data_IF_132967655454
#
_entry.id   IF_132967655454
#
_cell.length_a   1.000
_cell.length_b   1.000
_cell.length_c   1.000
_cell.angle_alpha   90.00
_cell.angle_beta   90.00
_cell.angle_gamma   90.00
#
_symmetry.space_group_name_H-M   'P 1'
#
loop_
_entity.id
_entity.type
_entity.pdbx_description
1 polymer ?
#
# COMPACT_ATOMS: atom_id res chain seq x y z
N UNK A 1 -28.74 -12.11 -16.31
CA UNK A 1 -27.80 -11.16 -15.61
C UNK A 1 -28.54 -10.24 -15.39
N UNK A 2 -28.71 -9.19 -14.49
CA UNK A 2 -29.70 -8.21 -15.28
C UNK A 2 -29.05 -6.83 -15.38
N UNK A 3 -29.37 -6.03 -16.42
CA UNK A 3 -28.50 -4.77 -16.70
C UNK A 3 -27.84 -4.12 -16.07
N UNK A 4 -28.31 -3.44 -14.73
CA UNK A 4 -28.34 -3.14 -13.42
C UNK A 4 -26.80 -3.97 -12.71
N UNK A 5 -27.33 -5.28 -12.84
CA UNK A 5 -25.48 -5.73 -12.32
C UNK A 5 -24.55 -5.52 -13.19
N UNK A 6 -24.39 -5.66 -14.81
CA UNK A 6 -23.47 -5.15 -15.25
C UNK A 6 -22.93 -3.83 -15.12
N UNK A 7 -23.43 -2.88 -14.93
CA UNK A 7 -23.23 -1.27 -15.15
C UNK A 7 -22.45 -1.41 -13.11
N UNK A 8 -22.90 -1.90 -12.21
CA UNK A 8 -21.94 -1.95 -10.94
C UNK A 8 -21.45 -2.75 -11.20
N UNK A 9 -20.97 -4.13 -12.04
CA UNK A 9 -19.55 -4.92 -11.92
C UNK A 9 -18.61 -3.99 -13.07
N UNK A 10 -19.18 -3.20 -14.33
CA UNK A 10 -18.13 -2.18 -14.50
C UNK A 10 -17.79 -1.45 -13.86
N UNK A 11 -18.55 -0.42 -13.13
CA UNK A 11 -18.08 0.48 -12.24
C UNK A 11 -16.61 -0.42 -11.02
N UNK A 12 -16.85 -1.25 -10.47
CA UNK A 12 -16.27 -1.84 -9.16
C UNK A 12 -14.58 -2.03 -10.42
N UNK A 13 -15.03 -3.08 -11.20
CA UNK A 13 -13.39 -2.61 -12.33
C UNK A 13 -12.41 -1.57 -12.50
N UNK A 14 -13.40 -0.50 -13.17
CA UNK A 14 -13.33 0.55 -13.18
C UNK A 14 -12.29 1.35 -11.73
N UNK A 15 -12.80 1.32 -10.78
CA UNK A 15 -12.28 1.61 -9.53
C UNK A 15 -10.86 0.88 -9.33
N UNK A 16 -10.58 -0.10 -9.46
CA UNK A 16 -10.09 -1.15 -9.30
C UNK A 16 -8.96 -0.69 -10.17
N UNK A 17 -8.76 -0.57 -11.61
CA UNK A 17 -7.92 0.04 -12.14
C UNK A 17 -7.50 0.45 -11.86
N UNK A 18 -8.37 2.10 -11.62
CA UNK A 18 -7.78 3.70 -11.37
C UNK A 18 -6.45 3.22 -10.11
N UNK A 19 -7.54 2.51 -8.95
CA UNK A 19 -6.69 2.01 -8.23
C UNK A 19 -4.76 1.81 -7.98
N UNK A 20 -4.88 0.68 -9.15
CA UNK A 20 -3.84 -0.33 -9.57
C UNK A 20 -2.99 1.18 -10.72
N UNK A 21 -3.12 1.92 -11.22
CA UNK A 21 -2.60 2.82 -11.93
C UNK A 21 -2.02 3.68 -10.48
N UNK A 22 -2.55 4.46 -9.68
CA UNK A 22 -2.43 5.36 -8.74
C UNK A 22 -1.01 4.76 -7.99
N UNK A 23 -1.34 3.71 -7.31
CA UNK A 23 -0.23 2.87 -6.76
C UNK A 23 1.15 2.70 -7.36
N UNK A 24 0.75 2.27 -8.62
CA UNK A 24 2.23 2.09 -9.76
C UNK A 24 2.70 3.47 -10.34
N UNK A 25 1.74 4.67 -10.22
CA UNK A 25 2.32 6.05 -10.32
C UNK A 25 3.34 6.20 -9.05
N UNK A 26 2.83 6.18 -7.97
CA UNK A 26 3.08 6.84 -6.49
C UNK A 26 4.08 5.94 -6.27
N UNK A 27 4.27 4.51 -6.78
CA UNK A 27 5.37 3.55 -6.73
C UNK A 27 6.87 4.29 -7.36
N UNK A 28 6.34 4.59 -8.67
CA UNK A 28 7.44 5.01 -9.61
C UNK A 28 8.17 6.60 -8.76
N UNK A 29 7.43 7.30 -8.39
CA UNK A 29 7.62 8.47 -7.80
C UNK A 29 8.26 7.98 -6.24
N UNK A 30 7.75 7.13 -6.20
CA UNK A 30 8.87 6.58 -4.46
C UNK A 30 10.54 6.10 -4.87
N UNK A 31 10.49 5.13 -6.14
CA UNK A 31 11.78 4.91 -6.59
C UNK A 31 12.58 6.23 -6.98
N UNK A 32 12.06 6.98 -7.82
CA UNK A 32 12.52 8.15 -7.96
C UNK A 32 13.06 8.94 -7.27
N UNK A 33 12.59 9.26 -6.08
CA UNK A 33 12.60 10.13 -5.18
C UNK A 33 14.05 9.76 -4.16
N UNK A 34 13.60 8.38 -3.90
CA UNK A 34 14.80 7.43 -3.20
C UNK A 34 15.90 7.56 -3.86
N UNK A 35 16.32 7.05 -4.58
CA UNK A 35 17.26 6.78 -6.17
C UNK A 35 18.10 8.83 -5.76
N UNK A 36 16.72 9.63 -6.02
CA UNK A 36 17.95 10.84 -5.39
C UNK A 36 18.02 11.09 -4.37
N UNK A 37 17.49 10.70 -2.92
CA UNK A 37 17.85 11.10 -2.15
C UNK A 37 19.20 10.38 -1.38
N UNK A 38 19.19 9.05 -2.11
CA UNK A 38 20.44 8.48 -2.20
C UNK A 38 21.74 9.29 -2.39
N UNK A 39 21.50 9.57 -4.31
CA UNK A 39 23.02 10.17 -4.45
C UNK A 39 22.49 11.56 -3.73
N UNK A 40 22.18 12.33 -3.40
CA UNK A 40 22.62 13.49 -2.71
C UNK A 40 23.45 13.09 -1.24
N UNK A 41 22.70 11.83 -0.71
CA UNK A 41 23.35 11.21 0.65
C UNK A 41 24.77 10.74 0.30
N UNK A 42 25.57 10.67 -0.81
CA UNK A 42 26.66 10.30 -1.22
C UNK A 42 27.36 11.40 -1.08
N UNK A 43 26.80 12.29 -1.74
CA UNK A 43 27.52 13.59 -2.26
C UNK A 43 27.83 14.85 -0.60
N UNK A 44 26.47 14.93 -0.22
CA UNK A 44 27.02 15.23 1.49
C UNK A 44 28.02 14.31 2.70
N UNK A 45 28.00 13.10 2.57
CA UNK A 45 29.22 12.85 2.80
C UNK A 45 30.53 12.46 2.32
N UNK A 46 30.26 12.89 1.13
CA UNK A 46 31.58 13.20 0.60
C UNK A 46 32.14 14.64 0.78
N UNK A 47 31.47 15.63 1.52
CA UNK A 47 31.40 17.06 2.22
C UNK A 47 32.84 16.44 2.65
N UNK A 48 33.92 17.68 2.88
CA UNK A 48 35.11 17.30 4.42
C UNK A 48 34.74 18.02 5.55
N UNK A 49 33.61 19.68 5.00
CA UNK A 49 33.31 20.96 5.70
C UNK A 49 31.44 20.30 6.50
N UNK A 50 31.40 20.98 7.95
CA UNK A 50 29.91 20.94 8.35
C UNK A 50 29.25 21.63 7.17
N UNK A 51 28.07 20.16 7.23
CA UNK A 51 26.85 20.36 6.46
C UNK A 51 25.99 22.00 6.66
N UNK A 52 25.89 22.57 5.62
CA UNK A 52 25.05 23.94 5.96
C UNK A 52 23.77 23.57 6.47
N UNK A 53 23.30 24.69 6.96
CA UNK A 53 21.80 25.08 7.27
C UNK A 53 21.01 24.74 5.84
N UNK A 54 21.20 25.17 4.49
CA UNK A 54 20.76 25.11 3.33
C UNK A 54 20.58 23.17 3.07
N UNK A 55 21.77 22.52 3.50
CA UNK A 55 21.89 21.31 3.38
C UNK A 55 21.01 20.42 4.05
N UNK A 56 20.96 20.88 5.33
CA UNK A 56 20.25 20.48 7.18
C UNK A 56 18.70 20.33 5.98
N UNK A 57 18.04 21.60 5.58
CA UNK A 57 16.67 21.61 5.01
C UNK A 57 16.38 20.46 3.90
N UNK A 58 17.13 20.50 3.04
CA UNK A 58 17.41 19.89 1.86
C UNK A 58 17.23 18.01 2.00
N UNK A 59 17.58 17.94 2.91
CA UNK A 59 17.72 16.55 3.94
C UNK A 59 16.74 16.37 4.42
N UNK A 60 15.94 16.98 5.45
CA UNK A 60 14.55 17.27 6.16
C UNK A 60 13.49 17.19 5.07
N UNK A 61 13.38 18.06 3.92
CA UNK A 61 12.75 17.98 2.87
C UNK A 61 12.51 16.80 2.29
N UNK A 62 13.50 15.80 1.73
CA UNK A 62 13.56 15.04 0.53
C UNK A 62 13.17 13.85 1.87
N UNK A 63 13.40 13.71 3.27
CA UNK A 63 12.87 12.72 4.03
C UNK A 63 11.82 13.04 4.53
N UNK A 64 11.11 14.16 4.21
CA UNK A 64 9.69 14.39 4.42
C UNK A 64 8.51 13.79 3.20
N UNK A 65 9.48 13.74 2.43
CA UNK A 65 8.91 14.09 0.85
C UNK A 65 8.79 12.32 0.58
N UNK A 66 9.33 11.98 1.05
CA UNK A 66 9.40 10.23 0.67
C UNK A 66 8.64 9.34 2.16
N UNK A 67 8.56 9.91 3.16
CA UNK A 67 7.21 9.20 4.07
C UNK A 67 6.25 9.48 3.49
N UNK A 68 6.14 10.80 3.25
CA UNK A 68 4.71 11.33 2.67
C UNK A 68 4.14 10.47 1.48
N UNK A 69 4.98 9.88 0.46
CA UNK A 69 4.88 9.08 -0.28
C UNK A 69 4.72 7.48 -0.14
N UNK A 70 4.89 7.13 1.09
CA UNK A 70 4.99 5.77 1.49
C UNK A 70 3.87 5.96 2.03
N UNK A 71 3.35 6.88 3.05
CA UNK A 71 2.03 7.04 3.46
C UNK A 71 0.65 7.10 2.52
N UNK A 72 0.95 7.61 1.85
CA UNK A 72 -0.35 8.09 0.54
C UNK A 72 -0.41 6.60 -0.10
N UNK A 73 0.73 5.31 -0.48
CA UNK A 73 0.73 3.90 -0.78
C UNK A 73 -0.39 3.13 -0.05
N UNK A 74 0.00 3.59 1.73
CA UNK A 74 -0.69 2.60 2.45
C UNK A 74 -1.91 3.54 2.26
N UNK A 75 -2.43 4.79 2.66
CA UNK A 75 -3.75 5.29 2.47
C UNK A 75 -4.72 4.88 1.95
N UNK A 76 -4.08 5.15 0.24
CA UNK A 76 -4.59 4.29 -0.99
C UNK A 76 -5.15 2.90 -0.54
N UNK A 77 -4.14 2.26 -0.32
CA UNK A 77 -4.34 0.52 -0.32
C UNK A 77 -5.84 0.40 0.75
N UNK A 78 -5.90 1.06 2.02
CA UNK A 78 -6.71 1.16 2.69
C UNK A 78 -8.13 1.60 3.00
N UNK A 79 -7.98 2.75 1.77
CA UNK A 79 -9.24 3.60 1.73
C UNK A 79 -10.17 2.01 0.48
N UNK A 80 -9.23 1.54 -0.19
CA UNK A 80 -10.21 0.35 -0.80
C UNK A 80 -10.05 -0.81 -0.79
N UNK A 81 -9.60 -1.28 0.64
CA UNK A 81 -9.52 -2.17 1.51
C UNK A 81 -11.02 -1.87 2.30
N UNK A 82 -10.68 -1.17 2.60
CA UNK A 82 -12.62 -0.47 3.54
C UNK A 82 -13.47 -0.68 2.22
N UNK A 83 -13.03 0.24 1.43
CA UNK A 83 -13.89 0.54 0.45
C UNK A 83 -15.01 -1.68 -0.19
N UNK A 84 -13.95 -2.06 -0.24
CA UNK A 84 -13.98 -3.84 -0.65
C UNK A 84 -14.94 -4.42 0.70
N UNK A 85 -14.45 -4.13 1.51
CA UNK A 85 -15.32 -4.81 3.14
C UNK A 85 -16.82 -4.50 3.04
N UNK A 86 -16.68 -3.02 3.01
CA UNK A 86 -18.05 -2.05 2.88
C UNK A 86 -18.72 -2.57 1.97
N UNK A 87 -18.58 -2.79 0.55
CA UNK A 87 -19.84 -3.51 -0.69
C UNK A 87 -19.97 -4.97 -0.12
N UNK A 88 -20.90 -4.66 0.85
CA UNK A 88 -21.26 -5.99 1.62
C UNK A 88 -22.69 -6.78 0.85
N UNK A 89 -23.38 -5.99 -0.69
CA UNK A 89 -23.77 -6.10 -1.70
C UNK A 89 -23.58 -7.33 -2.70
N UNK A 90 -21.81 -7.21 -3.05
CA UNK A 90 -21.59 -8.39 -3.90
C UNK A 90 -20.10 -9.27 -3.23
N UNK A 91 -20.73 -9.33 -1.39
CA UNK A 91 -19.19 -9.54 -1.21
C UNK A 91 -17.97 -10.57 -1.50
N UNK A 92 -18.42 -11.71 -2.01
CA UNK A 92 -17.36 -12.58 -2.76
C UNK A 92 -16.88 -11.73 -4.05
N UNK A 93 -17.35 -11.06 -4.87
CA UNK A 93 -16.46 -10.83 -6.04
C UNK A 93 -15.78 -9.45 -5.76
N UNK A 94 -16.25 -8.54 -4.90
CA UNK A 94 -15.55 -7.40 -4.85
C UNK A 94 -14.39 -7.43 -3.93
N UNK A 95 -14.50 -8.78 -2.94
CA UNK A 95 -13.35 -9.13 -2.47
C UNK A 95 -12.31 -9.77 -3.15
N UNK A 96 -12.67 -11.00 -3.94
CA UNK A 96 -12.03 -11.55 -4.95
C UNK A 96 -11.24 -10.68 -5.85
N UNK A 97 -11.52 -9.01 -6.29
CA UNK A 97 -11.27 -8.42 -7.32
C UNK A 97 -10.26 -7.52 -6.55
N UNK A 98 -10.46 -7.15 -4.85
CA UNK A 98 -9.21 -7.07 -4.60
C UNK A 98 -7.64 -7.66 -4.35
N UNK A 99 -8.02 -8.87 -3.78
CA UNK A 99 -7.24 -9.66 -3.89
C UNK A 99 -6.24 -10.01 -5.52
N UNK A 100 -7.08 -10.01 -6.29
CA UNK A 100 -6.66 -9.99 -7.44
C UNK A 100 -5.80 -8.90 -7.93
N UNK A 101 -6.40 -7.84 -7.68
CA UNK A 101 -5.64 -6.98 -7.99
C UNK A 101 -4.17 -6.48 -7.32
N UNK A 102 -4.20 -6.84 -6.26
CA UNK A 102 -3.04 -6.83 -5.26
C UNK A 102 -2.08 -7.74 -5.56
N UNK A 103 -2.41 -8.81 -6.34
CA UNK A 103 -1.58 -9.79 -6.68
C UNK A 103 -1.06 -9.33 -8.16
N UNK A 104 -1.80 -8.54 -8.36
CA UNK A 104 -1.20 -7.70 -10.15
C UNK A 104 -0.09 -6.98 -9.55
N UNK A 105 -0.39 -5.96 -8.39
CA UNK A 105 0.45 -5.01 -8.29
C UNK A 105 1.66 -5.60 -8.04
N UNK A 106 1.52 -6.66 -6.49
CA UNK A 106 2.66 -6.95 -6.50
C UNK A 106 3.65 -7.48 -8.05
N UNK A 107 3.05 -8.26 -8.70
CA UNK A 107 3.52 -9.14 -9.70
C UNK A 107 4.17 -7.88 -10.47
N UNK A 108 3.73 -6.39 -10.44
CA UNK A 108 4.26 -5.14 -11.33
C UNK A 108 5.20 -4.21 -10.54
N UNK A 109 4.86 -4.22 -9.39
CA UNK A 109 5.87 -4.12 -8.68
C UNK A 109 7.36 -5.13 -8.64
N UNK A 110 7.29 -5.88 -8.58
CA UNK A 110 8.32 -6.77 -8.78
C UNK A 110 8.90 -6.56 -10.02
N UNK A 111 8.05 -6.81 -11.15
CA UNK A 111 9.20 -6.40 -12.52
C UNK A 111 9.53 -4.88 -12.51
N UNK A 112 8.92 -3.99 -11.90
CA UNK A 112 9.15 -2.12 -12.02
C UNK A 112 10.55 -2.44 -11.51
N UNK A 113 10.47 -2.80 -9.80
CA UNK A 113 12.00 -3.02 -9.36
C UNK A 113 13.20 -3.77 -10.01
N UNK A 114 12.77 -4.81 -10.34
CA UNK A 114 13.67 -5.61 -11.68
C UNK A 114 14.48 -4.45 -12.35
N UNK A 115 13.80 -4.05 -13.36
CA UNK A 115 13.76 -2.58 -14.46
C UNK A 115 14.78 -1.83 -13.70
N UNK A 116 14.14 -0.88 -12.35
CA UNK A 116 15.12 0.15 -11.63
C UNK A 116 16.35 -0.29 -11.07
N UNK A 117 16.44 -1.31 -10.09
CA UNK A 117 17.80 -1.97 -9.55
C UNK A 117 18.40 -1.89 -10.87
N UNK A 118 18.59 -2.31 -12.06
CA UNK A 118 19.62 -1.52 -13.32
C UNK A 118 20.00 -0.20 -13.30
N UNK A 119 18.98 0.36 -13.23
CA UNK A 119 18.94 2.18 -13.80
C UNK A 119 18.91 2.73 -12.61
N UNK A 120 19.23 2.37 -11.13
CA UNK A 120 19.49 3.06 -9.73
C UNK A 120 20.22 2.67 -9.18
N UNK A 121 20.97 3.56 -8.04
CA UNK A 121 22.17 2.57 -7.22
C UNK A 121 20.87 1.99 -5.85
N UNK A 122 19.82 1.90 -5.70
CA UNK A 122 18.70 0.95 -4.96
C UNK A 122 18.83 -0.49 -5.25
N UNK A 123 19.34 -0.94 -3.76
CA UNK A 123 19.04 -2.54 -3.46
C UNK A 123 17.10 -2.89 -3.77
N UNK A 124 17.05 -4.30 -4.19
CA UNK A 124 16.37 -4.87 -4.21
C UNK A 124 15.02 -4.80 -3.19
N UNK A 125 15.52 -4.50 -1.97
CA UNK A 125 14.73 -4.16 -1.12
C UNK A 125 14.52 -3.02 -0.54
N UNK A 126 15.09 -1.83 -0.64
CA UNK A 126 14.30 -0.48 -0.90
C UNK A 126 13.23 -0.60 -2.02
N UNK A 127 13.71 -1.16 -3.31
CA UNK A 127 12.71 -0.87 -4.05
C UNK A 127 11.24 -1.68 -3.33
N UNK A 128 11.13 -3.05 -2.83
CA UNK A 128 10.41 -3.47 -2.35
C UNK A 128 9.83 -2.66 -1.20
N UNK A 129 10.60 -1.57 -0.10
CA UNK A 129 10.27 -1.41 0.47
C UNK A 129 8.35 -0.66 0.61
N UNK A 130 7.87 -0.01 0.12
CA UNK A 130 6.38 -0.08 -0.11
C UNK A 130 5.51 -1.40 -0.23
N UNK A 131 5.75 -2.48 -0.61
CA UNK A 131 5.30 -3.74 -0.49
C UNK A 131 5.25 -4.07 0.82
N UNK A 132 6.65 -4.28 0.89
CA UNK A 132 6.86 -4.84 2.41
C UNK A 132 5.87 -4.08 3.38
N UNK A 133 5.94 -2.53 4.00
CA UNK A 133 5.22 -1.93 4.87
C UNK A 133 3.17 -2.32 4.67
N UNK A 134 3.12 -2.50 3.10
CA UNK A 134 1.94 -3.04 2.81
C UNK A 134 1.67 -4.62 3.28
N UNK A 135 2.46 -5.63 3.25
CA UNK A 135 2.00 -6.28 3.91
C UNK A 135 2.10 -6.74 5.51
N UNK A 136 2.66 -5.86 6.01
CA UNK A 136 2.60 -5.55 7.71
C UNK A 136 1.44 -5.10 8.25
N UNK A 137 0.55 -4.00 7.56
CA UNK A 137 -0.49 -3.68 7.13
C UNK A 137 -1.84 -4.13 7.02
N UNK A 138 -1.31 -5.21 6.06
CA UNK A 138 -2.33 -6.32 5.51
C UNK A 138 -2.89 -7.09 7.12
N UNK A 139 -1.41 -7.67 7.76
CA UNK A 139 -1.42 -8.66 8.75
C UNK A 139 -2.05 -7.99 9.94
N UNK A 140 -1.63 -7.00 10.05
CA UNK A 140 -2.61 -6.05 11.55
C UNK A 140 -4.20 -6.09 10.81
N UNK A 141 -4.14 -5.75 10.18
CA UNK A 141 -6.40 -5.31 9.58
C UNK A 141 -6.82 -7.24 9.70
N UNK A 142 -5.68 -7.85 9.82
CA UNK A 142 -6.21 -9.29 9.54
C UNK A 142 -6.49 -10.05 10.53
N UNK A 143 -5.50 -9.59 11.60
CA UNK A 143 -4.89 -9.84 12.86
C UNK A 143 -6.83 -8.93 13.77
N UNK A 144 -6.67 -8.12 13.56
CA UNK A 144 -7.70 -7.16 14.33
C UNK A 144 -9.50 -7.57 13.95
N UNK A 145 -9.01 -8.09 12.82
CA UNK A 145 -10.46 -8.71 11.91
C UNK A 145 -10.74 -10.06 12.75
N UNK A 146 -9.77 -10.79 12.87
CA UNK A 146 -10.07 -11.99 13.50
C UNK A 146 -10.07 -11.70 14.74
N UNK A 147 -9.16 -11.24 16.01
CA UNK A 147 -9.63 -11.01 17.39
C UNK A 147 -11.17 -10.28 17.10
N UNK A 148 -11.84 -9.30 16.51
CA UNK A 148 -13.23 -8.76 16.53
C UNK A 148 -14.00 -9.94 16.20
N UNK A 149 -13.80 -10.94 15.35
CA UNK A 149 -14.64 -12.05 15.06
C UNK A 149 -14.71 -12.99 16.39
N UNK A 150 -13.72 -13.57 16.75
CA UNK A 150 -13.42 -13.99 18.35
C UNK A 150 -14.20 -14.12 19.50
N UNK A 151 -13.80 -12.33 19.57
CA UNK A 151 -14.45 -11.98 20.59
C UNK A 151 -16.31 -12.03 20.75
N UNK A 152 -16.77 -11.75 19.01
CA UNK A 152 -18.38 -11.72 18.87
C UNK A 152 -18.55 -13.12 19.08
N UNK A 153 -17.95 -14.20 18.39
CA UNK A 153 -18.19 -15.39 18.86
C UNK A 153 -18.46 -16.12 20.20
N UNK A 154 -17.08 -15.78 20.89
CA UNK A 154 -17.08 -16.06 22.70
C UNK A 154 -18.60 -15.15 23.12
N UNK A 155 -18.95 -13.96 22.80
CA UNK A 155 -20.24 -13.54 23.52
C UNK A 155 -21.27 -13.89 22.96
N UNK A 156 -21.14 -14.42 21.78
CA UNK A 156 -22.76 -14.99 21.00
C UNK A 156 -22.75 -16.33 21.95
N UNK A 157 -22.06 -17.03 22.26
CA UNK A 157 -22.00 -18.20 23.19
C UNK A 157 -22.21 -18.33 24.44
N UNK A 158 -21.39 -16.67 25.53
CA UNK A 158 -22.25 -16.72 26.63
C UNK A 158 -23.45 -16.29 26.81
N UNK A 159 -24.37 -15.37 25.64
CA UNK A 159 -25.62 -15.07 25.84
C UNK A 159 -26.95 -16.41 25.26
N UNK A 160 -25.78 -17.59 24.74
CA UNK A 160 -27.07 -18.40 24.39
C UNK A 160 -26.89 -19.47 25.45
N UNK A 161 -26.01 -19.56 26.55
CA UNK A 161 -25.98 -20.50 27.91
C UNK A 161 -27.01 -19.64 29.12
N UNK A 162 -27.18 -18.50 28.93
CA UNK A 162 -27.89 -18.00 30.15
C UNK A 162 -29.64 -18.27 30.24
N UNK A 163 -29.74 -18.73 29.01
CA UNK A 163 -31.29 -19.20 28.59
C UNK A 163 -31.32 -20.80 29.00
N UNK A 164 -31.06 -21.49 30.37
CA UNK A 164 -31.49 -22.43 30.74
C UNK A 164 -32.20 -22.15 31.92
#
# INVERSE_FOLDING_TARGET
>A
MSLFQKLVDHHYRRVFQIYLMLMLIIHIGYVLLMNYRFKMAEVWMAKEDLLTPTDIDSIRQLGQWTERIEISFMTLFVIIAIFSLLSNRIGQKTISSFIKYNAILIVCIFMLSAVFHFTTTLTTFELLLPLINLATVTVIVATVLVIERVIRVGLNRKVGSTKI
#
